data_IF_169156661625
#
_entry.id   IF_169156661625
#
_cell.length_a   1.000
_cell.length_b   1.000
_cell.length_c   1.000
_cell.angle_alpha   90.00
_cell.angle_beta   90.00
_cell.angle_gamma   90.00
#
_symmetry.space_group_name_H-M   'P 1'
#
loop_
_entity.id
_entity.type
_entity.pdbx_description
1 polymer ?
#
# COMPACT_ATOMS: atom_id res chain seq x y z
N UNK A 1 -40.11 -0.48 -45.13
CA UNK A 1 -41.29 -0.14 -44.48
C UNK A 1 -41.66 0.55 -43.49
N UNK A 2 -42.36 1.81 -43.64
CA UNK A 2 -42.73 3.27 -42.92
C UNK A 2 -43.21 2.58 -41.54
N UNK A 3 -42.09 2.95 -40.75
CA UNK A 3 -42.04 2.82 -39.23
C UNK A 3 -43.22 3.60 -38.19
N UNK A 4 -44.49 3.06 -37.90
CA UNK A 4 -45.70 3.62 -37.63
C UNK A 4 -45.67 3.72 -35.70
N UNK A 5 -45.87 4.67 -35.48
CA UNK A 5 -46.16 4.71 -34.10
C UNK A 5 -47.16 3.48 -33.55
N UNK A 6 -46.93 2.70 -32.46
CA UNK A 6 -48.30 1.74 -32.35
C UNK A 6 -49.59 2.49 -31.53
N UNK A 7 -48.85 3.69 -30.81
CA UNK A 7 -49.69 4.25 -29.79
C UNK A 7 -51.17 5.52 -30.73
N UNK A 8 -50.28 5.69 -31.37
CA UNK A 8 -51.13 6.77 -32.33
C UNK A 8 -51.23 7.16 -33.45
N UNK A 9 -50.31 6.26 -34.05
CA UNK A 9 -50.39 5.28 -35.69
C UNK A 9 -49.76 7.07 -36.61
N UNK A 10 -49.08 7.83 -35.64
CA UNK A 10 -48.26 8.76 -36.93
C UNK A 10 -46.73 8.41 -37.40
N UNK A 11 -46.50 8.82 -38.30
CA UNK A 11 -45.19 8.59 -39.16
C UNK A 11 -44.04 9.25 -38.75
N UNK A 12 -44.43 10.39 -38.13
CA UNK A 12 -43.12 11.26 -37.76
C UNK A 12 -42.77 10.42 -36.29
N UNK A 13 -41.36 9.87 -36.53
CA UNK A 13 -40.31 10.01 -35.54
C UNK A 13 -39.40 10.58 -35.45
N UNK A 14 -38.93 11.36 -34.39
CA UNK A 14 -37.74 11.93 -34.55
C UNK A 14 -36.82 10.46 -33.78
N UNK A 15 -35.57 10.95 -34.26
CA UNK A 15 -34.23 10.15 -34.20
C UNK A 15 -33.49 10.99 -33.25
N UNK A 16 -32.94 11.04 -32.17
CA UNK A 16 -31.74 11.75 -31.51
C UNK A 16 -30.57 10.80 -31.96
N UNK A 17 -30.05 10.71 -32.80
CA UNK A 17 -28.62 10.28 -32.62
C UNK A 17 -27.60 10.19 -32.13
N UNK A 18 -27.65 11.12 -30.63
CA UNK A 18 -26.89 11.70 -29.58
C UNK A 18 -27.38 10.84 -28.24
N UNK A 19 -28.27 9.89 -28.37
CA UNK A 19 -28.60 9.02 -27.00
C UNK A 19 -29.33 7.77 -27.94
N UNK A 20 -29.83 7.64 -29.21
CA UNK A 20 -29.62 6.29 -29.84
C UNK A 20 -31.20 5.98 -30.15
N UNK A 21 -32.01 7.04 -28.71
CA UNK A 21 -33.86 6.51 -28.66
C UNK A 21 -34.11 7.22 -30.06
N UNK A 22 -35.22 7.00 -30.76
CA UNK A 22 -36.17 6.83 -31.72
C UNK A 22 -37.62 7.15 -30.92
N UNK A 23 -38.08 8.15 -31.12
CA UNK A 23 -39.39 9.10 -30.44
C UNK A 23 -40.54 9.60 -31.38
N UNK A 24 -41.80 9.19 -31.08
CA UNK A 24 -43.02 10.01 -31.82
C UNK A 24 -42.97 11.22 -31.22
N UNK A 25 -42.94 12.46 -32.55
CA UNK A 25 -42.99 13.44 -31.81
C UNK A 25 -44.60 13.89 -31.41
N UNK A 26 -45.45 13.33 -31.63
CA UNK A 26 -46.88 13.33 -31.51
C UNK A 26 -47.52 13.08 -29.89
N UNK A 27 -46.74 11.68 -29.77
CA UNK A 27 -47.56 11.21 -28.54
C UNK A 27 -46.22 11.15 -27.58
N UNK A 28 -45.01 11.38 -27.84
CA UNK A 28 -43.96 10.70 -27.38
C UNK A 28 -43.77 9.91 -26.80
N UNK A 29 -43.71 9.12 -27.26
CA UNK A 29 -43.73 7.53 -27.07
C UNK A 29 -42.49 7.02 -27.97
N UNK A 30 -41.45 6.33 -26.92
CA UNK A 30 -40.14 6.33 -27.01
C UNK A 30 -40.39 4.14 -28.02
N UNK A 31 -40.07 4.42 -29.59
CA UNK A 31 -40.33 3.47 -30.07
C UNK A 31 -39.38 2.53 -30.27
N UNK A 32 -37.59 2.74 -30.23
CA UNK A 32 -36.82 2.11 -30.26
C UNK A 32 -35.68 2.68 -29.06
N UNK A 33 -35.36 2.28 -28.32
CA UNK A 33 -34.40 2.50 -26.51
C UNK A 33 -33.08 1.97 -26.84
N UNK A 34 -32.03 2.49 -27.83
CA UNK A 34 -30.59 2.00 -27.61
C UNK A 34 -30.08 1.18 -26.73
N UNK A 35 -30.13 0.46 -26.10
CA UNK A 35 -29.63 0.09 -25.16
C UNK A 35 -27.68 0.34 -25.19
N UNK A 36 -27.24 1.57 -24.32
CA UNK A 36 -25.54 1.93 -24.40
C UNK A 36 -25.34 0.79 -23.71
N UNK A 37 -24.66 -0.13 -24.70
CA UNK A 37 -23.76 -1.62 -23.98
C UNK A 37 -22.53 -0.75 -23.21
N UNK A 38 -21.98 -1.38 -22.15
CA UNK A 38 -21.12 -0.53 -21.70
C UNK A 38 -19.40 -1.41 -22.07
N UNK A 39 -19.94 -2.39 -23.37
CA UNK A 39 -18.92 -3.52 -23.82
C UNK A 39 -18.26 -3.03 -25.03
N UNK A 40 -17.38 -2.59 -25.19
CA UNK A 40 -16.31 -2.30 -26.54
C UNK A 40 -16.39 -3.20 -28.16
N UNK A 41 -17.09 -2.95 -29.21
CA UNK A 41 -17.59 -3.68 -29.76
C UNK A 41 -16.28 -3.27 -30.72
N UNK A 42 -15.93 -4.09 -31.42
CA UNK A 42 -14.89 -4.52 -31.89
C UNK A 42 -15.07 -4.93 -33.28
N UNK A 43 -15.45 -3.71 -34.79
CA UNK A 43 -16.01 -4.19 -35.90
C UNK A 43 -14.23 -4.37 -36.84
N UNK A 44 -14.32 -6.01 -37.91
CA UNK A 44 -13.71 -6.01 -38.59
C UNK A 44 -13.97 -4.88 -39.75
N UNK A 45 -12.40 -4.85 -40.05
CA UNK A 45 -12.56 -3.88 -41.12
C UNK A 45 -12.82 -4.20 -42.74
N UNK A 46 -13.74 -4.35 -43.46
CA UNK A 46 -13.30 -4.75 -45.10
C UNK A 46 -12.53 -4.63 -45.49
N UNK A 47 -11.24 -5.36 -45.72
CA UNK A 47 -10.30 -5.72 -46.26
C UNK A 47 -8.86 -5.79 -45.60
N UNK A 48 -8.78 -6.12 -44.41
CA UNK A 48 -7.63 -7.00 -44.34
C UNK A 48 -7.49 -7.12 -42.33
N UNK A 49 -7.06 -7.86 -41.90
CA UNK A 49 -6.36 -8.97 -40.68
C UNK A 49 -6.64 -7.46 -40.00
N UNK A 50 -7.89 -6.80 -39.33
CA UNK A 50 -7.29 -6.00 -37.92
C UNK A 50 -8.89 -5.61 -38.07
N UNK A 51 -9.46 -5.75 -36.56
CA UNK A 51 -10.88 -5.03 -35.66
C UNK A 51 -10.10 -3.64 -35.46
N UNK A 52 -11.47 -2.93 -35.58
CA UNK A 52 -11.46 -1.23 -35.03
C UNK A 52 -12.47 -1.12 -34.09
N UNK A 53 -11.52 -0.32 -33.06
CA UNK A 53 -12.67 -0.09 -31.45
C UNK A 53 -13.72 0.79 -32.22
N UNK A 54 -15.07 0.23 -32.40
CA UNK A 54 -16.29 1.29 -32.14
C UNK A 54 -16.33 2.02 -31.22
N UNK A 55 -16.06 3.29 -29.95
CA UNK A 55 -16.04 3.48 -29.25
C UNK A 55 -15.00 4.86 -28.91
N UNK A 56 -15.23 5.63 -28.25
CA UNK A 56 -14.61 6.69 -27.92
C UNK A 56 -13.97 6.59 -26.09
N UNK A 57 -12.95 6.52 -25.76
CA UNK A 57 -12.51 6.39 -24.38
C UNK A 57 -12.75 7.41 -23.73
N UNK A 58 -13.49 7.92 -22.79
CA UNK A 58 -13.26 8.69 -22.20
C UNK A 58 -13.03 8.43 -20.77
N UNK A 59 -11.96 9.08 -20.27
CA UNK A 59 -11.38 8.70 -19.01
C UNK A 59 -11.82 9.70 -17.92
N UNK A 60 -12.45 9.28 -16.56
CA UNK A 60 -12.58 10.01 -15.81
C UNK A 60 -12.19 10.91 -15.27
N UNK A 61 -10.56 11.13 -15.40
CA UNK A 61 -9.40 11.63 -14.69
C UNK A 61 -9.26 12.90 -15.93
N UNK A 62 -9.85 13.00 -17.15
CA UNK A 62 -9.20 13.48 -18.33
C UNK A 62 -10.82 14.37 -18.68
N UNK A 63 -10.81 16.03 -18.42
CA UNK A 63 -11.25 16.92 -19.49
C UNK A 63 -10.75 17.67 -20.35
N UNK A 64 -9.75 17.04 -20.98
CA UNK A 64 -9.42 17.44 -22.51
C UNK A 64 -9.07 16.22 -23.43
N UNK A 65 -9.91 16.28 -24.48
CA UNK A 65 -9.75 15.79 -25.75
C UNK A 65 -8.88 16.70 -26.65
N UNK A 66 -7.78 15.81 -27.04
CA UNK A 66 -7.36 16.53 -28.56
C UNK A 66 -7.61 15.62 -29.77
N UNK A 67 -8.49 15.80 -30.62
CA UNK A 67 -9.14 15.10 -31.74
C UNK A 67 -7.79 15.78 -32.49
N UNK A 68 -7.23 14.83 -33.47
CA UNK A 68 -6.96 14.71 -35.04
C UNK A 68 -5.51 15.87 -35.28
N UNK A 69 -4.32 15.67 -34.63
CA UNK A 69 -3.27 15.95 -35.69
C UNK A 69 -2.08 14.62 -35.88
N UNK A 70 -2.43 13.93 -36.87
CA UNK A 70 -1.20 12.99 -37.43
C UNK A 70 0.31 13.83 -37.41
N UNK A 71 0.97 13.57 -36.78
CA UNK A 71 2.17 14.15 -36.56
C UNK A 71 2.74 13.17 -35.54
N UNK A 72 4.20 13.09 -35.55
CA UNK A 72 5.59 12.03 -34.95
C UNK A 72 5.79 13.38 -34.06
N UNK A 73 4.89 13.21 -32.40
CA UNK A 73 5.13 14.00 -31.30
C UNK A 73 4.83 12.40 -30.47
N UNK A 74 6.41 12.29 -29.89
CA UNK A 74 6.21 11.92 -28.57
C UNK A 74 4.98 12.27 -27.20
N UNK A 75 4.43 11.14 -27.08
CA UNK A 75 3.81 10.73 -26.21
C UNK A 75 4.37 11.61 -25.14
N UNK A 76 4.26 13.01 -24.95
CA UNK A 76 4.58 13.16 -23.52
C UNK A 76 4.23 12.15 -22.20
N UNK A 77 4.55 11.45 -22.08
CA UNK A 77 4.32 10.70 -20.67
C UNK A 77 4.41 11.37 -19.81
N UNK A 78 3.59 11.89 -19.03
CA UNK A 78 3.78 12.94 -18.03
C UNK A 78 4.18 12.71 -16.42
N UNK A 79 5.23 13.64 -16.72
CA UNK A 79 6.14 13.58 -15.80
C UNK A 79 6.50 12.72 -13.99
N UNK A 80 4.84 12.83 -13.88
CA UNK A 80 3.90 12.64 -12.40
C UNK A 80 3.74 10.65 -12.63
N UNK A 81 3.32 10.55 -13.61
CA UNK A 81 2.90 9.14 -14.19
C UNK A 81 4.59 8.17 -14.00
N UNK A 82 5.35 8.77 -14.64
CA UNK A 82 7.05 8.14 -14.46
C UNK A 82 7.43 8.10 -13.33
N UNK A 83 7.31 8.97 -12.40
CA UNK A 83 7.52 9.37 -10.88
C UNK A 83 6.50 8.54 -9.99
N UNK A 84 5.47 7.74 -10.44
CA UNK A 84 5.05 7.24 -10.00
C UNK A 84 5.45 5.77 -9.66
N UNK A 85 5.47 5.19 -11.12
CA UNK A 85 5.93 4.18 -12.09
C UNK A 85 7.60 4.09 -11.31
N UNK A 86 8.29 5.02 -11.50
CA UNK A 86 9.92 4.26 -10.55
C UNK A 86 9.00 4.59 -9.24
N UNK A 87 8.34 5.29 -8.45
CA UNK A 87 8.56 5.08 -6.82
C UNK A 87 7.49 3.64 -6.51
N UNK A 88 6.64 2.97 -7.27
CA UNK A 88 6.21 1.68 -6.84
C UNK A 88 7.54 0.57 -7.20
N UNK A 89 8.32 0.89 -8.36
CA UNK A 89 9.12 -0.32 -8.73
C UNK A 89 10.45 -0.78 -7.16
N UNK A 90 10.54 0.77 -6.34
CA UNK A 90 11.74 1.13 -5.28
C UNK A 90 10.66 0.63 -4.49
N UNK A 91 9.43 1.00 -3.94
CA UNK A 91 8.53 0.33 -3.27
C UNK A 91 8.56 -1.26 -3.04
N UNK A 92 8.30 -2.29 -4.21
CA UNK A 92 8.43 -3.29 -4.43
C UNK A 92 9.71 -4.15 -4.33
N UNK A 93 10.58 -3.48 -4.73
CA UNK A 93 12.37 -3.57 -4.41
C UNK A 93 12.50 -4.40 -2.97
N UNK A 94 11.93 -2.98 -2.21
CA UNK A 94 12.22 -3.18 -0.56
C UNK A 94 11.34 -4.05 0.01
N UNK A 95 9.96 -4.44 -0.36
CA UNK A 95 9.04 -5.06 -0.20
C UNK A 95 9.36 -6.69 -0.02
N UNK A 96 9.72 -7.18 -1.43
CA UNK A 96 10.70 -8.05 -1.84
C UNK A 96 11.48 -8.67 -1.13
N UNK A 97 12.61 -7.43 -0.40
CA UNK A 97 13.76 -8.08 0.64
C UNK A 97 13.07 -8.79 1.78
N UNK A 98 12.15 -7.65 2.13
CA UNK A 98 11.44 -7.81 3.61
C UNK A 98 10.09 -8.94 3.64
N UNK A 99 10.12 -9.35 2.52
CA UNK A 99 8.72 -10.19 2.55
C UNK A 99 7.28 -10.17 3.02
N UNK A 100 7.05 -8.60 3.11
CA UNK A 100 5.88 -7.76 3.29
C UNK A 100 5.00 -8.45 1.70
N UNK A 101 3.45 -8.57 2.50
CA UNK A 101 2.42 -8.80 1.59
C UNK A 101 2.10 -8.14 0.75
N UNK A 102 1.70 -8.35 -0.54
CA UNK A 102 0.38 -7.57 -1.22
C UNK A 102 -0.08 -6.52 -0.96
N UNK A 103 -0.50 -6.77 -0.07
CA UNK A 103 -1.86 -5.85 0.64
C UNK A 103 -1.57 -4.69 1.31
N UNK A 104 -0.23 -5.22 2.07
CA UNK A 104 0.73 -3.48 2.36
C UNK A 104 1.19 -2.65 1.54
N UNK A 105 1.84 -3.98 0.19
CA UNK A 105 2.74 -3.01 -0.85
C UNK A 105 1.73 -1.97 -1.81
N UNK A 106 0.35 -2.44 -1.92
CA UNK A 106 -0.59 -1.37 -2.80
C UNK A 106 -1.28 -0.16 -1.71
N UNK A 107 -1.42 -0.63 -0.52
CA UNK A 107 -1.84 0.70 0.51
C UNK A 107 -0.81 1.74 0.30
N UNK A 108 0.70 0.97 0.62
CA UNK A 108 2.04 1.81 0.49
C UNK A 108 2.21 3.16 -0.49
N UNK A 109 1.78 2.70 -1.86
CA UNK A 109 1.93 2.97 -2.84
C UNK A 109 1.14 3.93 -2.90
N UNK A 110 -0.38 3.60 -2.79
CA UNK A 110 -1.72 4.69 -2.39
C UNK A 110 -0.96 5.88 -1.69
N UNK A 111 -0.17 5.68 -0.24
CA UNK A 111 0.36 6.46 0.87
C UNK A 111 1.23 7.06 -0.26
N UNK A 112 2.10 6.90 -1.27
CA UNK A 112 3.47 7.29 -1.82
C UNK A 112 2.66 8.48 -3.15
N UNK A 113 1.81 8.18 -3.75
CA UNK A 113 0.94 8.89 -4.23
C UNK A 113 0.83 9.79 -4.30
N UNK A 114 -0.23 10.09 -3.10
CA UNK A 114 -1.02 11.04 -1.83
C UNK A 114 0.71 11.99 -1.45
N UNK A 115 1.77 11.08 -1.39
CA UNK A 115 2.89 12.34 -0.79
C UNK A 115 3.73 13.10 -1.96
N UNK A 116 3.33 12.07 -3.38
CA UNK A 116 3.79 13.22 -4.29
C UNK A 116 2.79 14.45 -4.97
N UNK A 117 1.69 13.86 -4.85
CA UNK A 117 0.76 14.76 -5.23
C UNK A 117 0.90 16.03 -4.33
N UNK A 118 1.11 15.92 -2.62
CA UNK A 118 0.92 17.14 -1.87
C UNK A 118 2.45 17.82 -2.17
N UNK A 119 3.35 17.06 -2.89
CA UNK A 119 4.89 17.63 -3.17
C UNK A 119 5.84 17.47 -1.82
N UNK A 120 5.50 16.68 -1.06
CA UNK A 120 5.77 16.06 0.22
C UNK A 120 7.52 15.24 -0.27
N UNK A 121 7.47 14.75 -1.54
CA UNK A 121 9.06 14.12 -2.13
C UNK A 121 10.15 15.68 -2.69
N UNK A 122 9.61 16.84 -2.26
CA UNK A 122 10.78 17.59 -2.90
C UNK A 122 11.61 18.16 -1.83
N UNK A 123 12.87 17.58 -2.09
CA UNK A 123 13.95 18.06 -1.33
C UNK A 123 14.64 17.01 -0.36
N UNK A 124 13.98 15.65 -0.79
CA UNK A 124 14.25 14.43 -0.35
C UNK A 124 14.75 13.13 -1.08
N UNK A 125 15.09 12.21 -0.35
CA UNK A 125 15.85 11.14 -1.57
C UNK A 125 14.63 10.23 -1.77
N UNK A 126 14.07 9.76 -2.75
CA UNK A 126 12.61 8.98 -2.94
C UNK A 126 12.96 8.02 -2.54
N UNK A 127 14.19 7.12 -2.67
CA UNK A 127 14.00 5.89 -1.58
C UNK A 127 13.23 6.28 0.13
N UNK A 128 13.91 6.95 0.91
CA UNK A 128 13.54 7.37 2.34
C UNK A 128 12.35 8.01 2.31
N UNK A 129 11.35 8.28 1.13
CA UNK A 129 10.30 8.37 1.58
C UNK A 129 9.23 7.16 0.25
N UNK A 130 9.87 6.10 0.12
CA UNK A 130 9.33 5.28 -0.32
C UNK A 130 9.17 4.10 1.16
N UNK A 131 10.58 4.15 1.75
CA UNK A 131 10.76 3.06 3.07
C UNK A 131 9.88 3.45 3.78
N UNK A 132 9.50 4.81 4.25
CA UNK A 132 8.91 5.55 5.12
C UNK A 132 7.44 5.30 5.17
N UNK A 133 6.76 5.44 3.70
CA UNK A 133 5.54 4.91 3.63
C UNK A 133 5.09 3.85 3.63
N UNK A 134 6.21 2.96 3.37
CA UNK A 134 6.18 1.03 3.54
C UNK A 134 5.77 0.69 5.09
N UNK A 135 6.94 1.82 5.50
CA UNK A 135 7.10 1.31 7.00
C UNK A 135 5.57 1.84 7.80
N UNK A 136 5.14 2.89 7.62
CA UNK A 136 3.73 3.69 7.76
C UNK A 136 2.80 2.55 7.99
N UNK A 137 2.69 2.18 6.23
CA UNK A 137 1.92 0.61 6.49
C UNK A 137 2.08 -0.23 7.47
N UNK A 138 3.27 -0.84 7.39
CA UNK A 138 3.70 -2.10 8.21
C UNK A 138 3.53 -1.68 9.62
N UNK A 139 3.03 -0.50 10.02
CA UNK A 139 2.48 0.34 11.88
C UNK A 139 1.33 0.22 11.79
N UNK A 140 0.77 0.52 10.85
CA UNK A 140 -0.90 0.62 10.61
C UNK A 140 -1.48 -0.63 10.62
N UNK A 141 -0.94 -2.02 9.75
CA UNK A 141 -1.45 -3.15 10.39
C UNK A 141 -0.71 -4.05 11.41
N UNK A 142 -0.22 -3.38 11.94
CA UNK A 142 0.24 -4.30 13.04
C UNK A 142 1.38 -5.33 12.56
N UNK A 143 2.36 -5.16 11.77
CA UNK A 143 2.94 -5.93 11.41
C UNK A 143 4.24 -6.53 12.13
N UNK A 144 4.80 -7.20 12.28
CA UNK A 144 6.66 -7.69 12.95
C UNK A 144 7.71 -7.19 12.15
N UNK A 145 7.62 -5.79 11.57
CA UNK A 145 8.69 -5.35 10.78
C UNK A 145 9.13 -4.38 12.02
N UNK A 146 10.55 -3.97 11.73
CA UNK A 146 11.27 -2.79 12.50
C UNK A 146 11.99 -1.77 11.75
N UNK A 147 11.76 -0.62 12.04
CA UNK A 147 12.27 0.22 11.68
C UNK A 147 14.33 0.34 11.09
N UNK A 148 14.48 -0.43 11.92
CA UNK A 148 16.05 -1.61 11.41
C UNK A 148 15.86 -2.19 10.19
N UNK A 149 14.93 -3.03 9.84
CA UNK A 149 15.39 -3.86 8.49
C UNK A 149 15.27 -3.20 7.39
N UNK A 150 14.32 -1.56 7.55
CA UNK A 150 14.21 -0.42 6.40
C UNK A 150 15.20 -0.01 6.22
N UNK A 151 16.31 0.09 7.58
CA UNK A 151 17.67 0.92 7.26
C UNK A 151 18.68 0.06 6.72
N UNK A 152 18.35 -0.98 7.27
CA UNK A 152 19.33 -2.26 6.44
C UNK A 152 19.30 -2.41 4.72
N UNK A 153 17.91 -2.52 4.63
CA UNK A 153 17.83 -2.40 2.86
C UNK A 153 18.40 -1.23 2.40
N UNK A 154 17.82 -0.44 2.64
CA UNK A 154 18.17 1.24 2.30
C UNK A 154 19.24 1.47 2.62
N UNK A 155 19.92 0.77 3.01
CA UNK A 155 21.40 1.21 3.74
C UNK A 155 21.67 2.76 3.97
N UNK A 156 20.50 3.42 5.29
CA UNK A 156 20.28 4.43 5.75
C UNK A 156 20.15 4.93 6.73
N UNK A 157 20.97 5.95 7.51
CA UNK A 157 20.79 6.11 9.28
C UNK A 157 19.47 5.91 9.89
N UNK A 158 19.51 4.72 10.35
CA UNK A 158 18.00 5.16 11.30
C UNK A 158 17.27 6.69 11.61
N UNK A 159 18.01 7.09 12.39
CA UNK A 159 17.61 8.61 12.59
C UNK A 159 17.13 9.16 11.57
N UNK A 160 17.93 9.36 10.44
CA UNK A 160 17.27 9.96 9.40
C UNK A 160 16.08 9.21 8.58
N UNK A 161 15.81 8.31 8.48
CA UNK A 161 14.46 7.26 8.02
C UNK A 161 13.21 7.40 9.11
N UNK A 162 13.67 8.10 10.30
CA UNK A 162 12.85 7.95 11.37
C UNK A 162 12.32 9.49 11.26
N UNK A 163 12.88 10.51 10.57
CA UNK A 163 12.94 12.34 10.51
C UNK A 163 11.82 12.28 9.42
N UNK A 164 12.38 11.40 8.52
CA UNK A 164 11.40 11.46 7.02
C UNK A 164 9.88 10.84 7.45
N UNK A 165 10.10 9.79 8.32
CA UNK A 165 8.61 9.34 8.89
C UNK A 165 7.95 10.33 9.74
N UNK A 166 7.94 10.55 10.88
CA UNK A 166 7.66 12.16 11.98
C UNK A 166 7.08 12.82 11.18
N UNK A 167 8.54 13.43 9.38
CA UNK A 167 7.38 14.21 9.40
C UNK A 167 6.62 14.04 7.91
N UNK A 168 6.45 12.82 7.30
CA UNK A 168 5.22 11.85 6.65
C UNK A 168 3.62 12.18 7.32
N UNK A 169 4.13 11.41 9.03
CA UNK A 169 2.95 11.09 9.57
C UNK A 169 2.48 12.69 9.74
N UNK A 170 3.12 13.33 10.40
CA UNK A 170 2.81 14.60 10.74
C UNK A 170 2.08 15.39 9.66
N UNK A 171 2.67 15.52 8.29
CA UNK A 171 2.39 15.86 7.06
C UNK A 171 0.92 15.74 6.33
N UNK A 172 0.68 14.23 6.46
CA UNK A 172 -0.34 13.39 6.22
C UNK A 172 -1.39 13.31 7.41
N UNK A 173 -1.12 13.82 8.21
CA UNK A 173 -2.47 13.89 9.66
C UNK A 173 -2.31 12.14 10.43
N UNK A 174 -1.89 11.69 9.55
CA UNK A 174 -1.70 9.41 10.08
C UNK A 174 -1.82 9.77 11.62
N UNK A 175 -2.30 9.09 12.43
CA UNK A 175 -2.09 8.47 13.87
C UNK A 175 -1.45 7.94 13.71
N UNK A 176 -0.03 7.46 14.10
CA UNK A 176 0.57 5.75 14.11
C UNK A 176 0.39 5.52 15.67
N UNK A 177 -0.39 3.78 15.84
CA UNK A 177 -0.49 3.37 16.81
C UNK A 177 0.72 3.19 17.67
N UNK A 178 0.93 3.02 19.00
CA UNK A 178 1.96 2.59 20.04
C UNK A 178 1.70 1.18 19.03
N UNK A 179 3.85 1.20 18.75
CA UNK A 179 4.06 -0.33 18.23
C UNK A 179 3.80 -1.31 19.67
N UNK A 180 3.33 -2.47 19.54
CA UNK A 180 2.95 -3.43 20.52
C UNK A 180 4.47 -4.55 20.85
N UNK A 181 4.58 -4.53 21.61
CA UNK A 181 6.63 -5.36 21.92
C UNK A 181 6.10 -6.72 21.53
N UNK A 182 4.57 -7.64 22.19
CA UNK A 182 4.33 -9.07 21.76
C UNK A 182 4.60 -9.03 20.27
N UNK A 183 4.45 -8.56 19.26
CA UNK A 183 4.50 -8.74 17.89
C UNK A 183 5.79 -9.11 17.42
N UNK A 184 7.13 -8.77 18.31
CA UNK A 184 8.44 -8.68 18.09
C UNK A 184 9.02 -9.99 18.29
N UNK A 185 8.33 -10.85 19.56
CA UNK A 185 8.95 -12.08 20.04
C UNK A 185 8.93 -13.03 19.73
N UNK A 186 8.07 -13.47 18.78
CA UNK A 186 8.08 -15.20 17.92
C UNK A 186 8.86 -14.77 16.78
N UNK A 187 9.59 -13.47 16.77
CA UNK A 187 10.39 -13.12 15.90
C UNK A 187 11.95 -13.77 16.15
N UNK A 188 11.97 -12.74 17.53
CA UNK A 188 13.51 -13.03 18.19
C UNK A 188 13.58 -14.14 18.19
N UNK A 189 12.19 -14.86 19.44
CA UNK A 189 12.90 -16.24 19.84
C UNK A 189 12.97 -17.73 18.27
N UNK A 190 12.46 -17.30 17.04
CA UNK A 190 12.88 -17.98 15.90
C UNK A 190 14.50 -17.81 15.26
N UNK A 191 14.75 -16.04 15.78
CA UNK A 191 16.42 -16.01 16.01
C UNK A 191 17.49 -16.63 16.70
N UNK A 192 16.95 -16.57 17.67
CA UNK A 192 17.52 -17.00 18.88
C UNK A 192 18.27 -19.05 19.00
N UNK A 193 17.28 -19.68 18.30
CA UNK A 193 17.19 -21.08 17.74
C UNK A 193 17.08 -21.92 19.02
N UNK A 194 15.53 -21.69 19.74
CA UNK A 194 15.28 -22.63 21.14
C UNK A 194 14.69 -23.66 21.22
N UNK A 195 15.53 -24.47 20.42
CA UNK A 195 15.16 -25.94 19.84
C UNK A 195 13.90 -26.07 20.04
N UNK A 196 13.09 -27.13 20.73
CA UNK A 196 11.75 -27.90 20.72
C UNK A 196 11.45 -27.06 21.42
N UNK A 197 11.13 -26.38 22.76
CA UNK A 197 10.62 -25.83 23.89
C UNK A 197 10.73 -24.26 23.10
N UNK A 198 10.92 -23.72 22.06
CA UNK A 198 10.79 -22.40 21.72
C UNK A 198 9.11 -22.06 21.82
N UNK A 199 8.02 -22.49 21.85
CA UNK A 199 6.78 -22.46 21.42
C UNK A 199 6.50 -22.03 23.10
N UNK A 200 7.07 -22.99 24.62
CA UNK A 200 6.64 -22.49 25.52
C UNK A 200 7.63 -21.41 25.80
N UNK A 201 8.70 -21.47 25.26
CA UNK A 201 9.31 -19.80 25.95
C UNK A 201 8.86 -18.75 25.14
N UNK A 202 7.99 -18.43 24.46
CA UNK A 202 7.84 -17.59 23.50
C UNK A 202 6.17 -17.25 24.17
N UNK A 203 5.60 -18.07 24.35
CA UNK A 203 4.50 -18.41 25.50
C UNK A 203 4.82 -17.83 26.15
N UNK A 204 5.36 -18.06 27.27
CA UNK A 204 6.00 -17.74 28.74
C UNK A 204 6.56 -15.54 28.20
N UNK A 205 7.44 -15.50 27.49
CA UNK A 205 7.53 -14.20 27.05
C UNK A 205 6.71 -13.26 27.20
N UNK A 206 5.55 -13.73 26.21
CA UNK A 206 4.81 -12.91 25.64
C UNK A 206 3.53 -12.42 26.97
N UNK A 207 3.37 -13.91 27.90
CA UNK A 207 2.93 -13.73 29.29
C UNK A 207 3.43 -12.43 30.04
N UNK A 208 4.93 -12.57 29.89
CA UNK A 208 5.65 -11.53 30.90
C UNK A 208 5.71 -10.09 30.24
N UNK A 209 5.67 -9.57 29.05
CA UNK A 209 5.59 -8.66 28.19
C UNK A 209 4.08 -8.12 28.70
N UNK A 210 2.93 -8.92 28.45
CA UNK A 210 1.77 -8.20 28.71
C UNK A 210 1.48 -7.54 30.39
N UNK A 211 2.42 -8.73 30.97
CA UNK A 211 2.49 -8.18 32.54
C UNK A 211 2.76 -6.96 32.82
N UNK A 212 4.00 -6.93 31.96
CA UNK A 212 4.89 -5.74 32.33
C UNK A 212 4.07 -4.14 31.68
N UNK A 213 3.27 -4.55 30.61
CA UNK A 213 2.74 -3.88 30.09
C UNK A 213 1.25 -3.30 31.05
N UNK A 214 0.91 -4.11 31.88
CA UNK A 214 -0.07 -3.70 33.10
C UNK A 214 0.24 -3.03 33.97
N UNK A 215 1.39 -3.48 34.31
CA UNK A 215 2.67 -3.12 35.33
C UNK A 215 3.37 -1.54 35.43
N UNK A 216 2.78 -0.96 34.14
CA UNK A 216 3.16 0.24 33.96
C UNK A 216 4.86 0.27 33.76
N UNK A 217 5.71 -0.79 33.78
CA UNK A 217 7.08 -1.25 33.09
C UNK A 217 7.27 -0.56 31.97
N UNK A 218 6.41 -0.38 31.04
CA UNK A 218 6.80 -0.61 29.63
C UNK A 218 7.10 0.81 29.28
N UNK A 219 6.59 1.69 29.97
CA UNK A 219 6.54 3.38 29.98
C UNK A 219 7.34 3.79 29.97
N UNK A 220 7.73 4.98 28.74
CA UNK A 220 9.35 5.33 28.65
C UNK A 220 10.38 4.69 28.35
N UNK A 221 10.08 2.79 27.93
CA UNK A 221 11.27 2.17 27.57
C UNK A 221 11.08 1.76 26.08
N UNK A 222 11.85 1.46 25.21
CA UNK A 222 12.17 0.96 24.00
C UNK A 222 11.09 -0.59 23.92
N UNK A 223 10.43 -0.84 23.01
CA UNK A 223 9.74 -2.20 23.11
C UNK A 223 10.71 -3.06 22.79
N UNK A 224 11.23 -2.94 21.72
CA UNK A 224 12.32 -3.75 21.11
C UNK A 224 13.31 -4.25 22.92
N UNK A 225 13.81 -3.36 23.83
CA UNK A 225 14.50 -3.81 24.80
C UNK A 225 13.86 -4.49 26.27
N UNK A 226 12.25 -3.95 25.69
CA UNK A 226 11.40 -4.91 27.00
C UNK A 226 11.52 -6.39 26.10
N UNK A 227 11.29 -6.57 25.10
CA UNK A 227 11.22 -7.97 24.11
C UNK A 227 12.14 -8.72 24.76
N UNK A 228 13.92 -8.41 24.43
CA UNK A 228 14.66 -8.94 24.44
C UNK A 228 15.15 -9.49 26.37
N UNK A 229 14.35 -8.55 27.13
CA UNK A 229 14.76 -8.89 28.54
C UNK A 229 13.65 -9.61 28.66
N UNK A 230 12.12 -10.06 28.43
CA UNK A 230 11.45 -10.65 28.79
C UNK A 230 12.22 -12.09 27.97
N UNK A 231 12.52 -12.20 26.74
CA UNK A 231 12.74 -13.26 26.27
C UNK A 231 13.93 -13.84 27.23
N UNK A 232 14.98 -13.52 27.42
CA UNK A 232 16.30 -13.60 28.12
C UNK A 232 15.63 -14.69 29.24
N UNK A 233 14.59 -13.83 30.50
CA UNK A 233 13.98 -14.05 31.68
C UNK A 233 13.67 -15.61 31.47
N UNK A 234 12.49 -15.15 29.81
CA UNK A 234 12.07 -16.78 29.89
C UNK A 234 12.90 -17.92 29.43
N UNK A 235 13.92 -17.46 28.69
CA UNK A 235 15.08 -18.67 27.80
C UNK A 235 15.72 -19.22 29.44
N UNK A 236 15.69 -18.07 30.50
CA UNK A 236 16.18 -18.44 31.69
C UNK A 236 15.27 -19.46 32.67
N UNK A 237 13.98 -19.54 32.89
CA UNK A 237 13.04 -20.36 33.36
C UNK A 237 13.15 -21.61 32.46
N UNK A 238 13.45 -22.32 31.45
CA UNK A 238 13.55 -23.12 30.64
C UNK A 238 14.67 -23.81 30.79
N UNK A 239 15.57 -23.36 31.79
CA UNK A 239 16.97 -23.88 31.43
C UNK A 239 18.33 -23.60 29.94
N UNK A 240 17.50 -22.99 29.09
CA UNK A 240 18.14 -22.08 28.22
C UNK A 240 19.42 -21.23 28.46
N UNK A 241 20.32 -21.06 29.33
CA UNK A 241 21.38 -20.37 29.03
C UNK A 241 21.78 -19.48 28.10
N UNK A 242 21.48 -19.07 27.65
CA UNK A 242 21.75 -18.09 26.30
C UNK A 242 22.30 -16.65 27.28
N UNK A 243 23.96 -16.42 26.16
CA UNK A 243 24.42 -15.05 26.73
C UNK A 243 23.90 -13.83 26.57
N UNK A 244 24.25 -12.74 27.17
CA UNK A 244 23.54 -11.57 26.57
C UNK A 244 23.70 -10.92 25.52
N UNK A 245 25.20 -10.79 25.23
CA UNK A 245 25.22 -10.67 24.01
C UNK A 245 24.73 -11.59 22.70
N UNK A 246 24.35 -12.66 22.48
CA UNK A 246 23.98 -13.21 21.66
C UNK A 246 22.30 -12.33 21.06
N UNK A 247 21.75 -12.19 22.75
CA UNK A 247 20.19 -11.43 22.23
C UNK A 247 20.29 -10.18 21.78
N UNK A 248 21.38 -9.38 22.77
CA UNK A 248 21.80 -8.35 22.28
C UNK A 248 21.59 -8.01 20.68
N UNK A 249 22.72 -9.32 19.72
CA UNK A 249 22.98 -8.99 19.03
C UNK A 249 21.81 -8.97 17.90
N UNK A 250 20.73 -10.17 18.13
CA UNK A 250 19.36 -9.96 17.45
C UNK A 250 18.10 -8.92 17.73
N UNK A 251 18.50 -8.30 18.82
CA UNK A 251 17.67 -7.29 19.46
C UNK A 251 17.60 -6.26 18.89
N UNK A 252 19.18 -5.95 18.32
CA UNK A 252 20.02 -4.74 18.07
C UNK A 252 20.17 -3.53 19.12
N UNK A 253 20.13 -3.78 20.24
CA UNK A 253 20.37 -3.01 21.53
C UNK A 253 21.39 -3.14 22.47
N UNK A 254 22.00 -2.06 23.02
CA UNK A 254 23.10 -1.82 23.85
C UNK A 254 22.81 -2.85 25.34
N UNK A 255 24.07 -3.73 25.62
CA UNK A 255 23.87 -5.27 26.50
C UNK A 255 23.26 -3.90 27.87
N UNK A 256 24.02 -2.90 27.79
CA UNK A 256 23.78 -2.45 29.12
C UNK A 256 22.22 -1.95 29.09
N UNK A 257 21.42 -1.70 28.17
CA UNK A 257 19.69 -1.85 28.23
C UNK A 257 19.00 -2.62 28.40
N UNK A 258 19.98 -3.96 28.48
CA UNK A 258 18.89 -5.17 28.42
C UNK A 258 18.96 -5.39 30.01
N UNK A 259 20.33 -5.34 30.18
CA UNK A 259 20.85 -5.56 31.93
C UNK A 259 19.99 -4.59 32.90
N UNK A 260 19.73 -3.08 32.26
CA UNK A 260 18.82 -2.47 32.95
C UNK A 260 17.18 -2.50 32.91
N UNK A 261 16.87 -3.43 32.47
CA UNK A 261 15.45 -4.10 32.19
C UNK A 261 15.19 -5.41 32.68
N UNK A 262 15.72 -6.29 32.71
CA UNK A 262 16.13 -7.42 33.17
C UNK A 262 16.39 -7.70 34.50
#
# INVERSE_FOLDING_TARGET
MSRTCPHCGCSDIDEDAGRGDSTCTRCGTVLEESVIVSENQFQERAGGTGHTLVGQFVSADRAQCQAGVSGNGLVSQESREVTFAKGRKVIEEIASQLRINQHCIDTAYNFFKMCVSRHLTRGRIRSHVAAACLYMTCRLENTAHLLLDFSDVTQVNVFDLGRTLSFLSRSLRINLPSTDPCLYVMRFACLLELGEKQKEVVNLATRLVQRMKRDWLSTGRRPTGICGAALLLAARSFNFNRSISDVVRIVHISESVVRKTA
#
